data_IF_489278203800
#
_entry.id   IF_489278203800
#
_cell.length_a   1.000
_cell.length_b   1.000
_cell.length_c   1.000
_cell.angle_alpha   90.00
_cell.angle_beta   90.00
_cell.angle_gamma   90.00
#
_symmetry.space_group_name_H-M   'P 1'
#
loop_
_entity.id
_entity.type
_entity.pdbx_description
1 polymer ?
#
# COMPACT_ATOMS: atom_id res chain seq x y z
N UNK A 1 -2.45 -17.00 40.97
CA UNK A 1 -1.60 -15.76 40.48
C UNK A 1 -0.36 -16.07 39.73
N UNK A 2 -0.46 -16.17 38.97
CA UNK A 2 0.55 -16.43 37.99
C UNK A 2 1.28 -14.92 37.16
N UNK A 3 2.62 -14.96 37.34
CA UNK A 3 2.91 -14.14 36.63
C UNK A 3 3.33 -13.89 35.77
N UNK A 4 3.01 -12.93 34.57
CA UNK A 4 3.61 -13.43 33.62
C UNK A 4 4.84 -12.80 33.36
N UNK A 5 5.69 -14.01 32.81
CA UNK A 5 7.22 -13.40 32.69
C UNK A 5 7.30 -12.69 31.64
N UNK A 6 8.35 -11.35 32.87
CA UNK A 6 9.23 -10.65 31.83
C UNK A 6 8.74 -9.96 30.23
N UNK A 7 8.04 -8.62 30.76
CA UNK A 7 8.33 -7.73 29.80
C UNK A 7 9.64 -7.52 28.88
N UNK A 8 10.09 -8.20 28.12
CA UNK A 8 11.37 -7.77 27.14
C UNK A 8 11.85 -6.51 27.88
N UNK A 9 13.13 -6.28 27.97
CA UNK A 9 13.54 -5.05 28.27
C UNK A 9 13.98 -3.98 27.41
N UNK A 10 13.25 -2.84 27.99
CA UNK A 10 13.53 -1.92 26.93
C UNK A 10 14.83 -1.06 26.41
N UNK A 11 14.95 -1.45 25.02
CA UNK A 11 16.33 -1.20 24.19
C UNK A 11 16.08 0.49 24.76
N UNK A 12 17.05 0.88 25.23
CA UNK A 12 17.02 2.37 25.06
C UNK A 12 16.97 3.12 24.30
N UNK A 13 15.87 4.32 24.61
CA UNK A 13 16.18 5.23 23.07
C UNK A 13 17.35 5.67 23.16
N UNK A 14 17.83 6.01 21.94
CA UNK A 14 18.99 6.55 21.69
C UNK A 14 18.91 7.89 21.93
N UNK A 15 19.58 8.87 22.49
CA UNK A 15 19.44 10.51 22.92
C UNK A 15 19.43 11.34 21.70
N UNK A 16 18.99 10.64 20.51
CA UNK A 16 19.15 11.44 19.29
C UNK A 16 17.21 11.44 19.10
N UNK A 17 16.53 10.06 19.39
CA UNK A 17 15.52 9.85 19.07
C UNK A 17 14.36 10.25 20.30
N UNK A 18 15.19 10.75 21.67
CA UNK A 18 14.72 11.08 22.83
C UNK A 18 14.41 12.34 22.69
N UNK A 19 15.61 13.39 22.19
CA UNK A 19 15.52 14.41 21.84
C UNK A 19 14.33 14.78 20.79
N UNK A 20 14.23 14.55 20.02
CA UNK A 20 13.18 14.29 18.75
C UNK A 20 12.25 14.21 19.52
N UNK A 21 11.58 13.20 20.42
CA UNK A 21 10.46 12.94 21.32
C UNK A 21 9.82 13.89 21.89
N UNK A 22 10.78 14.66 22.89
CA UNK A 22 10.56 15.88 23.53
C UNK A 22 10.28 16.97 22.72
N UNK A 23 10.91 17.15 21.62
CA UNK A 23 10.26 18.18 20.86
C UNK A 23 8.91 17.99 20.27
N UNK A 24 8.32 16.89 19.60
CA UNK A 24 7.01 16.32 19.28
C UNK A 24 6.23 16.14 20.23
N UNK A 25 6.88 16.04 21.61
CA UNK A 25 5.42 16.31 22.64
C UNK A 25 5.53 17.94 22.26
N UNK A 26 5.97 18.87 22.73
CA UNK A 26 6.14 20.39 22.39
C UNK A 26 4.81 20.73 21.64
N UNK A 27 4.89 20.02 20.40
CA UNK A 27 3.95 19.80 18.89
C UNK A 27 2.40 19.30 19.48
N UNK A 28 2.49 18.59 20.57
CA UNK A 28 1.18 18.25 20.89
C UNK A 28 1.17 16.11 20.99
N UNK A 29 2.71 16.19 20.80
CA UNK A 29 2.48 14.83 20.50
C UNK A 29 2.38 14.13 21.80
N UNK A 30 2.60 12.81 21.74
CA UNK A 30 1.81 11.26 22.81
C UNK A 30 3.07 10.79 22.85
N UNK A 31 4.02 10.28 23.59
CA UNK A 31 4.89 9.31 23.01
C UNK A 31 4.41 8.15 23.62
N UNK A 32 4.90 7.22 22.65
CA UNK A 32 4.73 5.96 22.86
C UNK A 32 5.68 4.98 22.50
N UNK A 33 5.80 3.39 23.27
CA UNK A 33 6.40 2.48 22.52
C UNK A 33 6.02 1.25 22.40
N UNK A 34 6.21 1.08 21.03
CA UNK A 34 5.77 -0.12 20.72
C UNK A 34 6.98 -1.33 20.33
N UNK A 35 7.19 -2.72 20.93
CA UNK A 35 8.08 -3.35 20.76
C UNK A 35 9.74 -3.22 20.62
N UNK A 36 9.68 -2.53 21.90
CA UNK A 36 11.10 -1.26 21.75
C UNK A 36 11.51 -0.32 20.71
N UNK A 37 10.69 0.16 20.31
CA UNK A 37 10.48 1.28 19.12
C UNK A 37 9.53 2.00 19.76
N UNK A 38 10.29 3.13 19.33
CA UNK A 38 9.78 4.38 20.06
C UNK A 38 9.00 5.12 18.70
N UNK A 39 7.61 5.43 19.21
CA UNK A 39 6.58 5.63 18.04
C UNK A 39 5.78 6.81 18.98
N UNK A 40 5.48 8.18 18.08
CA UNK A 40 4.92 9.65 18.81
C UNK A 40 3.94 9.70 17.77
N UNK A 41 2.70 9.59 18.50
CA UNK A 41 1.62 9.87 17.64
C UNK A 41 1.13 11.54 18.19
N UNK A 42 1.00 12.11 16.56
CA UNK A 42 0.92 13.81 16.51
C UNK A 42 -0.41 14.26 15.86
N UNK A 43 -1.05 15.27 16.12
CA UNK A 43 -2.06 15.48 15.98
C UNK A 43 -1.84 15.79 14.01
N UNK A 44 -2.73 15.54 13.22
CA UNK A 44 -2.66 15.51 11.86
C UNK A 44 -2.44 16.64 11.20
N UNK A 45 -3.00 17.54 12.03
CA UNK A 45 -2.41 18.83 11.22
C UNK A 45 -0.82 19.43 11.89
N UNK A 46 -0.48 18.49 12.73
CA UNK A 46 1.24 19.09 12.64
C UNK A 46 1.97 18.12 12.04
N UNK A 47 1.64 16.92 11.02
CA UNK A 47 2.19 15.79 10.69
C UNK A 47 3.14 16.13 10.01
N UNK A 48 3.34 17.30 8.70
CA UNK A 48 4.60 17.71 8.31
C UNK A 48 5.70 18.73 9.39
N UNK A 49 5.33 19.49 10.15
CA UNK A 49 6.11 20.46 11.03
C UNK A 49 6.83 19.40 12.13
N UNK A 50 6.30 17.95 12.12
CA UNK A 50 6.95 17.23 13.02
C UNK A 50 8.15 16.12 12.17
N UNK A 51 7.80 15.84 11.19
CA UNK A 51 8.12 15.28 9.66
C UNK A 51 9.76 16.29 9.73
N UNK A 52 9.42 17.41 9.39
CA UNK A 52 10.59 18.57 9.66
C UNK A 52 11.50 18.72 10.81
N UNK A 53 10.97 18.93 11.97
CA UNK A 53 11.47 18.67 13.19
C UNK A 53 12.40 17.20 13.46
N UNK A 54 12.03 16.38 12.60
CA UNK A 54 12.64 14.74 12.86
C UNK A 54 13.89 15.29 11.55
N UNK A 55 13.29 15.59 11.12
CA UNK A 55 15.03 15.62 9.61
C UNK A 55 15.54 16.76 9.95
N UNK A 56 15.06 17.93 10.46
CA UNK A 56 16.66 18.65 11.55
C UNK A 56 17.41 18.26 12.45
N UNK A 57 16.95 17.33 13.44
CA UNK A 57 17.36 16.74 14.39
C UNK A 57 18.19 15.39 13.82
N UNK A 58 18.31 15.19 12.03
CA UNK A 58 19.37 14.10 11.81
C UNK A 58 18.65 13.15 11.31
N UNK A 59 17.23 12.93 11.23
CA UNK A 59 16.60 11.68 10.73
C UNK A 59 16.83 11.75 8.77
N UNK A 60 17.84 11.27 8.56
CA UNK A 60 17.78 11.46 6.96
C UNK A 60 17.07 10.69 6.44
N UNK A 61 16.95 9.41 6.73
CA UNK A 61 16.01 8.33 5.89
C UNK A 61 15.04 8.32 6.14
N UNK A 62 13.80 8.50 4.97
CA UNK A 62 13.01 8.35 5.26
C UNK A 62 12.75 6.77 4.88
N UNK A 63 12.88 5.86 5.49
CA UNK A 63 12.79 4.04 5.36
C UNK A 63 11.67 4.34 4.84
N UNK A 64 9.95 4.58 5.58
CA UNK A 64 9.10 3.99 5.10
C UNK A 64 7.93 4.97 4.99
N UNK A 65 6.34 4.08 4.47
CA UNK A 65 5.12 5.44 4.74
C UNK A 65 4.65 4.41 5.10
N UNK A 66 3.52 3.86 6.20
CA UNK A 66 2.50 2.78 6.29
C UNK A 66 1.40 3.55 6.83
N UNK A 67 0.48 2.85 5.96
CA UNK A 67 -1.31 2.96 6.22
C UNK A 67 -1.60 1.86 7.19
N UNK A 68 -2.34 1.97 8.20
CA UNK A 68 -3.07 1.06 9.08
C UNK A 68 -4.75 1.49 8.83
N UNK A 69 -5.64 0.40 8.67
CA UNK A 69 -6.91 0.64 8.81
C UNK A 69 -7.20 -0.26 9.91
N UNK A 70 -7.75 0.35 10.82
CA UNK A 70 -8.16 -0.13 12.35
C UNK A 70 -9.47 -0.61 12.22
N UNK A 71 -10.25 -0.93 11.31
CA UNK A 71 -11.85 -0.79 11.35
C UNK A 71 -11.57 -2.42 11.39
N UNK A 72 -12.93 -2.80 12.27
CA UNK A 72 -13.35 -3.65 13.36
C UNK A 72 -11.69 -4.47 14.11
N UNK A 73 -10.55 -3.62 14.74
CA UNK A 73 -9.77 -3.87 15.49
C UNK A 73 -10.22 -3.72 16.75
N UNK A 74 -10.17 -5.49 17.19
CA UNK A 74 -10.53 -5.45 19.09
C UNK A 74 -9.84 -4.17 19.48
N UNK A 75 -10.21 -3.74 20.65
CA UNK A 75 -10.09 -2.76 21.98
C UNK A 75 -9.31 -1.14 21.32
N UNK A 76 -9.47 -1.06 19.58
CA UNK A 76 -9.03 0.64 19.18
C UNK A 76 -10.11 1.15 19.31
N UNK A 77 -10.32 2.11 19.75
CA UNK A 77 -11.32 3.35 20.10
C UNK A 77 -10.64 4.50 19.67
N UNK A 78 -10.69 4.96 17.95
CA UNK A 78 -10.21 6.24 17.55
C UNK A 78 -10.06 5.83 16.35
N UNK A 79 -9.69 7.02 15.51
CA UNK A 79 -9.54 7.12 14.32
C UNK A 79 -9.26 5.88 13.63
N UNK A 80 -10.48 6.00 12.09
CA UNK A 80 -9.76 4.64 11.63
C UNK A 80 -8.68 4.58 10.71
N UNK A 81 -8.03 5.31 10.38
CA UNK A 81 -7.27 5.05 9.74
C UNK A 81 -5.80 5.98 10.76
N UNK A 82 -4.80 5.04 10.65
CA UNK A 82 -3.35 5.77 10.79
C UNK A 82 -2.32 5.76 9.46
N UNK A 83 -1.74 6.78 9.48
CA UNK A 83 -0.42 7.22 8.34
C UNK A 83 1.06 6.63 9.63
N UNK A 84 1.69 6.44 9.70
CA UNK A 84 3.11 6.17 10.24
C UNK A 84 4.40 6.53 8.98
N UNK A 85 4.77 7.16 9.44
CA UNK A 85 6.36 7.68 8.65
C UNK A 85 7.62 7.13 9.88
N UNK A 86 8.24 6.13 9.19
CA UNK A 86 9.04 5.76 9.72
C UNK A 86 10.82 5.87 9.46
N UNK A 87 10.92 6.57 10.29
CA UNK A 87 12.82 7.56 10.15
C UNK A 87 13.32 6.93 10.61
N UNK A 88 14.77 6.67 10.31
CA UNK A 88 15.65 6.53 10.29
C UNK A 88 17.43 7.72 10.52
N UNK A 89 17.77 7.52 11.61
CA UNK A 89 19.24 8.46 11.56
C UNK A 89 20.75 7.19 10.88
N UNK A 90 21.13 7.34 10.01
CA UNK A 90 22.27 6.30 9.76
C UNK A 90 23.56 7.05 10.25
N UNK A 91 23.50 8.03 11.17
CA UNK A 91 24.89 8.57 12.11
C UNK A 91 24.65 8.54 13.11
N UNK A 92 23.43 7.97 13.54
CA UNK A 92 23.33 7.73 14.76
C UNK A 92 22.83 6.07 15.41
N UNK A 93 22.25 5.37 14.20
CA UNK A 93 21.64 4.30 14.42
C UNK A 93 20.47 4.11 15.03
N UNK A 94 19.49 5.03 14.86
CA UNK A 94 18.70 5.50 15.73
C UNK A 94 17.14 5.31 14.83
N UNK A 95 16.24 4.88 15.13
CA UNK A 95 15.31 5.04 14.53
C UNK A 95 14.01 5.51 14.91
N UNK A 96 12.96 6.03 14.86
CA UNK A 96 11.70 6.92 15.33
C UNK A 96 10.20 6.37 14.31
N UNK A 97 9.15 6.37 14.84
CA UNK A 97 7.64 5.88 14.10
C UNK A 97 7.25 7.53 14.25
N UNK A 98 6.76 8.02 13.39
CA UNK A 98 5.54 9.46 13.74
C UNK A 98 4.28 8.61 13.47
N UNK A 99 3.28 8.63 14.32
CA UNK A 99 1.92 8.35 13.85
C UNK A 99 1.22 9.46 13.83
N UNK A 100 0.22 9.24 12.84
CA UNK A 100 -0.73 10.62 12.65
C UNK A 100 -2.25 9.34 12.72
N UNK A 101 -2.94 9.82 13.14
CA UNK A 101 -4.38 9.30 13.28
C UNK A 101 -5.56 10.37 12.44
N UNK A 102 -5.97 9.75 11.72
CA UNK A 102 -7.27 10.23 10.82
C UNK A 102 -8.57 9.43 10.53
N UNK A 103 -9.46 9.93 10.69
CA UNK A 103 -10.64 9.18 10.07
C UNK A 103 -10.73 9.35 8.23
N UNK A 104 -11.97 8.61 7.97
CA UNK A 104 -12.08 8.69 6.82
C UNK A 104 -12.57 9.87 5.56
N UNK A 105 -12.05 10.13 4.82
CA UNK A 105 -11.91 11.48 4.26
C UNK A 105 -11.23 12.69 4.43
N UNK A 106 -10.76 12.33 5.52
CA UNK A 106 -9.60 13.22 6.03
C UNK A 106 -8.27 13.14 5.03
N UNK A 107 -7.04 14.35 5.31
CA UNK A 107 -6.27 14.73 4.31
C UNK A 107 -5.04 14.18 5.40
N UNK A 108 -3.84 14.22 5.18
CA UNK A 108 -2.41 14.63 5.80
C UNK A 108 -1.59 15.45 4.73
N UNK A 109 -0.76 16.51 5.14
CA UNK A 109 -0.07 17.13 4.59
C UNK A 109 0.65 16.31 4.28
N UNK A 110 1.53 16.39 2.79
CA UNK A 110 2.90 15.70 2.29
C UNK A 110 4.16 15.50 2.75
N UNK A 111 4.56 14.61 2.82
CA UNK A 111 6.54 15.37 3.37
C UNK A 111 7.47 15.32 1.86
N UNK A 112 6.67 15.10 0.82
CA UNK A 112 7.71 15.06 -0.29
C UNK A 112 8.80 16.18 -0.51
N UNK A 113 7.92 17.24 0.06
CA UNK A 113 9.05 18.59 0.21
C UNK A 113 10.48 17.84 1.14
N UNK A 114 10.01 17.54 2.10
CA UNK A 114 11.18 17.08 3.13
C UNK A 114 12.06 15.65 2.25
N UNK A 115 11.66 14.63 1.65
CA UNK A 115 12.37 13.66 1.33
C UNK A 115 11.60 13.17 0.11
N UNK A 116 12.03 13.51 -1.17
CA UNK A 116 11.52 12.65 -2.93
C UNK A 116 11.04 11.99 -2.52
N UNK A 117 11.60 10.49 -1.98
CA UNK A 117 11.06 9.30 -1.93
C UNK A 117 9.53 9.04 -1.55
N UNK A 118 8.90 9.63 -0.51
CA UNK A 118 7.89 10.03 0.02
C UNK A 118 7.24 10.34 -1.15
N UNK A 119 7.33 10.45 -2.32
CA UNK A 119 5.82 10.75 -3.49
C UNK A 119 5.70 9.07 -3.36
N UNK A 120 6.47 8.07 -3.71
CA UNK A 120 5.87 6.91 -4.38
C UNK A 120 5.43 5.88 -3.41
N UNK A 121 5.87 6.44 -1.70
CA UNK A 121 5.32 5.44 -0.33
C UNK A 121 4.20 6.04 -0.06
N UNK A 122 3.74 7.79 -0.63
CA UNK A 122 2.43 8.17 0.03
C UNK A 122 1.37 7.99 -1.16
N UNK A 123 1.73 7.73 -2.39
CA UNK A 123 0.84 7.22 -3.27
C UNK A 123 0.57 5.89 -3.29
N UNK A 124 1.03 4.84 -2.70
CA UNK A 124 0.86 3.57 -2.25
C UNK A 124 0.12 3.15 -0.91
N UNK A 125 0.14 4.74 -0.25
CA UNK A 125 -0.74 4.16 1.41
C UNK A 125 -2.30 4.60 0.54
N UNK A 126 -2.15 5.94 -0.64
CA UNK A 126 -3.44 6.45 -0.98
C UNK A 126 -4.01 5.27 -2.18
N UNK A 127 -2.96 4.50 -2.51
CA UNK A 127 -3.48 3.41 -3.82
C UNK A 127 -4.27 2.33 -2.72
N UNK A 128 -3.78 2.16 -1.98
CA UNK A 128 -4.26 0.94 -1.53
C UNK A 128 -5.57 1.10 0.14
N UNK A 129 -5.16 2.40 0.60
CA UNK A 129 -5.79 2.79 1.57
C UNK A 129 -7.00 4.03 1.52
N UNK A 130 -6.46 4.73 0.76
CA UNK A 130 -7.26 6.11 0.09
C UNK A 130 -7.40 7.09 0.87
N UNK A 131 -6.05 6.88 1.49
CA UNK A 131 -5.73 8.16 2.69
C UNK A 131 -5.27 9.09 1.60
N UNK A 132 -5.63 10.57 1.56
CA UNK A 132 -5.57 11.65 1.07
C UNK A 132 -4.16 12.26 1.59
N UNK A 133 -3.11 12.72 0.32
CA UNK A 133 -2.22 13.38 0.94
C UNK A 133 -2.31 15.20 0.44
N UNK A 134 -2.23 15.98 0.78
CA UNK A 134 -2.81 17.31 0.44
C UNK A 134 -1.31 17.86 0.38
N UNK A 135 -1.42 18.56 -1.00
CA UNK A 135 -0.13 19.35 -1.64
C UNK A 135 0.92 18.01 -2.39
N UNK A 136 0.66 17.18 -2.24
CA UNK A 136 1.40 15.76 -3.02
C UNK A 136 1.26 16.15 -4.94
N UNK A 137 2.56 16.49 -5.50
CA UNK A 137 2.98 16.82 -6.74
C UNK A 137 2.15 15.68 -7.68
N UNK A 138 1.58 14.46 -7.83
CA UNK A 138 1.69 13.94 -8.41
C UNK A 138 0.16 12.40 -7.16
N UNK A 139 -0.68 12.75 -6.78
CA UNK A 139 -1.38 11.84 -6.13
C UNK A 139 -2.44 10.96 -7.39
N UNK A 140 -1.53 9.63 -7.87
CA UNK A 140 -1.76 9.26 -8.42
C UNK A 140 -1.98 7.52 -8.27
N UNK A 141 -2.97 6.64 -8.70
CA UNK A 141 -2.76 5.19 -8.31
C UNK A 141 -1.12 4.41 -8.55
N UNK A 142 -1.05 3.87 -8.08
CA UNK A 142 0.80 3.00 -7.93
C UNK A 142 1.01 1.49 -8.38
N UNK A 143 0.10 0.82 -7.63
CA UNK A 143 0.64 -0.54 -7.03
C UNK A 143 -0.75 -1.07 -8.26
N UNK A 144 -2.24 -0.62 -7.48
CA UNK A 144 -3.68 -1.03 -8.26
C UNK A 144 -3.36 -0.76 -9.55
N UNK A 145 -4.50 -1.45 -10.21
CA UNK A 145 -4.67 -0.78 -11.64
C UNK A 145 -5.82 0.17 -11.87
N UNK A 146 -5.56 1.29 -12.51
CA UNK A 146 -6.76 2.52 -12.54
C UNK A 146 -7.64 2.40 -12.37
N UNK A 147 -8.41 0.95 -13.31
CA UNK A 147 -9.90 0.70 -13.19
C UNK A 147 -10.29 -0.01 -12.18
N UNK A 148 -9.38 -0.27 -11.35
CA UNK A 148 -10.29 -0.89 -10.02
C UNK A 148 -10.73 0.31 -9.07
N UNK A 149 -12.21 0.20 -8.66
CA UNK A 149 -13.11 1.10 -8.18
C UNK A 149 -12.17 0.59 -6.32
N UNK A 150 -12.23 1.52 -5.50
CA UNK A 150 -12.25 1.29 -3.83
C UNK A 150 -10.50 1.37 -4.20
N UNK A 151 -9.97 0.80 -2.34
CA UNK A 151 -8.88 0.47 -2.10
C UNK A 151 -8.26 -0.75 -1.28
N UNK A 152 -7.58 -1.55 -2.29
CA UNK A 152 -7.55 -2.71 -1.60
C UNK A 152 -6.94 -3.53 -0.10
N UNK A 153 -6.06 -2.81 0.30
CA UNK A 153 -6.09 -2.89 1.86
C UNK A 153 -6.98 -2.27 3.00
N UNK A 154 -7.86 -1.88 2.10
CA UNK A 154 -9.61 -1.72 3.29
C UNK A 154 -9.92 -2.48 3.93
N UNK A 155 -10.20 -2.90 4.85
CA UNK A 155 -10.96 -4.03 5.92
C UNK A 155 -12.26 -4.11 5.27
N UNK A 156 -12.64 -3.22 4.71
CA UNK A 156 -14.51 -2.86 4.16
C UNK A 156 -13.86 -3.70 2.62
N UNK A 157 -13.14 -3.72 1.97
CA UNK A 157 -12.93 -3.79 0.64
C UNK A 157 -13.27 -5.64 0.21
N UNK A 158 -13.88 -6.01 -0.77
CA UNK A 158 -14.59 -7.41 -0.92
C UNK A 158 -13.68 -8.35 -1.40
N UNK A 159 -13.10 -9.44 -0.39
CA UNK A 159 -12.09 -10.60 -1.02
C UNK A 159 -12.94 -11.59 -1.98
N UNK A 160 -12.77 -11.15 -3.50
CA UNK A 160 -13.20 -12.05 -4.47
C UNK A 160 -14.07 -11.95 -5.43
N UNK A 161 -14.38 -10.35 -5.34
CA UNK A 161 -15.30 -9.89 -6.36
C UNK A 161 -14.69 -8.66 -6.40
N UNK A 162 -13.33 -8.62 -7.19
CA UNK A 162 -12.75 -7.87 -7.69
C UNK A 162 -13.35 -7.64 -9.26
N UNK A 163 -14.13 -6.76 -9.51
CA UNK A 163 -14.46 -6.30 -11.18
C UNK A 163 -12.92 -5.11 -11.55
N UNK A 164 -11.93 -6.16 -12.20
CA UNK A 164 -10.90 -6.20 -12.47
C UNK A 164 -11.49 -6.42 -14.27
N UNK A 165 -10.69 -6.14 -14.79
CA UNK A 165 -10.12 -6.94 -16.43
C UNK A 165 -9.49 -8.06 -15.89
N UNK A 166 -9.04 -8.80 -15.06
CA UNK A 166 -9.38 -9.87 -14.82
C UNK A 166 -10.48 -10.55 -14.35
N UNK A 167 -11.44 -9.92 -13.74
CA UNK A 167 -13.07 -10.90 -13.83
C UNK A 167 -13.28 -11.14 -15.51
N UNK A 168 -12.90 -10.70 -16.64
CA UNK A 168 -13.37 -11.12 -17.96
C UNK A 168 -13.37 -12.51 -17.93
N UNK A 169 -13.12 -13.49 -17.49
CA UNK A 169 -13.27 -14.45 -17.35
C UNK A 169 -11.89 -15.40 -18.12
N UNK A 170 -10.93 -14.29 -18.23
CA UNK A 170 -9.97 -14.94 -19.31
C UNK A 170 -8.71 -15.50 -18.53
N UNK A 171 -8.87 -14.89 -17.16
CA UNK A 171 -7.57 -15.42 -15.94
C UNK A 171 -8.06 -14.95 -14.93
N UNK A 172 -8.35 -17.19 -14.38
CA UNK A 172 -8.24 -17.56 -12.83
C UNK A 172 -9.47 -17.36 -12.53
N UNK A 173 -10.48 -18.42 -13.21
CA UNK A 173 -11.30 -19.00 -12.41
C UNK A 173 -10.53 -19.57 -11.03
N UNK A 174 -10.91 -18.96 -9.99
CA UNK A 174 -10.07 -19.72 -8.56
C UNK A 174 -10.21 -21.09 -8.50
N UNK A 175 -11.68 -21.75 -9.03
CA UNK A 175 -11.95 -23.26 -9.00
C UNK A 175 -10.62 -24.01 -10.07
N UNK A 176 -10.40 -23.13 -11.33
CA UNK A 176 -9.29 -24.00 -12.21
C UNK A 176 -7.94 -23.80 -11.68
N UNK A 177 -7.69 -22.25 -11.53
CA UNK A 177 -6.76 -22.00 -10.51
C UNK A 177 -6.23 -23.48 -9.43
N UNK A 178 -7.05 -23.77 -8.18
CA UNK A 178 -6.98 -24.77 -7.39
C UNK A 178 -6.44 -25.99 -7.73
N UNK A 179 -7.64 -26.43 -9.30
CA UNK A 179 -7.39 -27.40 -10.41
C UNK A 179 -6.33 -27.65 -10.39
N UNK A 180 -5.64 -26.92 -11.32
CA UNK A 180 -4.71 -27.00 -11.26
C UNK A 180 -3.04 -26.92 -10.54
N UNK A 181 -3.23 -26.62 -9.51
CA UNK A 181 -2.68 -26.63 -8.01
C UNK A 181 -2.71 -28.10 -7.44
N UNK A 182 -3.82 -28.37 -7.38
CA UNK A 182 -4.07 -29.84 -6.89
C UNK A 182 -3.35 -31.14 -8.27
N UNK A 183 -3.43 -30.51 -9.77
CA UNK A 183 -2.84 -31.70 -9.90
C UNK A 183 -0.78 -31.45 -10.19
N UNK A 184 -0.60 -30.01 -9.95
CA UNK A 184 0.88 -30.08 -9.34
C UNK A 184 1.63 -30.82 -8.39
N UNK A 185 0.74 -31.41 -7.35
CA UNK A 185 0.96 -32.36 -6.40
C UNK A 185 1.63 -33.77 -7.07
N UNK A 186 1.50 -34.05 -8.11
CA UNK A 186 1.75 -35.43 -8.87
C UNK A 186 2.80 -35.18 -9.78
N UNK A 187 3.16 -34.43 -9.53
CA UNK A 187 4.73 -34.50 -11.06
C UNK A 187 4.21 -33.02 -12.20
N UNK A 188 5.38 -32.63 -12.62
CA UNK A 188 5.19 -32.19 -13.74
C UNK A 188 4.97 -32.06 -14.73
N UNK A 189 4.41 -33.11 -15.16
CA UNK A 189 4.12 -33.93 -16.57
C UNK A 189 2.16 -33.97 -16.40
N UNK A 190 1.86 -34.03 -14.81
CA UNK A 190 0.30 -33.87 -14.86
C UNK A 190 -0.18 -32.70 -15.45
N UNK A 191 0.43 -31.70 -15.14
CA UNK A 191 -0.09 -30.04 -15.46
C UNK A 191 -0.66 -29.90 -16.56
N UNK A 192 0.43 -30.36 -17.84
CA UNK A 192 0.68 -30.06 -19.13
C UNK A 192 -0.83 -30.73 -19.92
N UNK A 193 -1.13 -31.88 -19.53
CA UNK A 193 -2.64 -32.55 -19.87
C UNK A 193 -3.74 -32.06 -19.75
N UNK A 194 -3.32 -31.26 -18.45
CA UNK A 194 -4.82 -30.85 -18.09
C UNK A 194 -5.54 -29.75 -18.55
N UNK A 195 -4.35 -28.84 -18.93
CA UNK A 195 -4.77 -27.11 -19.31
C UNK A 195 -5.17 -27.36 -21.03
N UNK A 196 -4.68 -28.05 -21.51
CA UNK A 196 -5.15 -28.63 -23.23
C UNK A 196 -6.28 -29.10 -23.17
N UNK A 197 -7.27 -29.59 -22.75
CA UNK A 197 -8.35 -30.04 -22.60
C UNK A 197 -9.58 -29.29 -22.72
N UNK A 198 -9.08 -28.25 -21.74
CA UNK A 198 -10.48 -27.20 -21.69
C UNK A 198 -10.53 -25.78 -22.94
N UNK A 199 -9.51 -25.40 -23.75
CA UNK A 199 -8.91 -24.45 -24.40
C UNK A 199 -9.19 -24.48 -25.76
N UNK A 200 -9.23 -25.49 -26.83
CA UNK A 200 -9.21 -25.82 -27.90
C UNK A 200 -11.04 -26.09 -28.49
N UNK A 201 -12.32 -25.77 -28.04
CA UNK A 201 -12.77 -25.96 -28.21
C UNK A 201 -13.84 -24.78 -28.39
N UNK A 202 -13.33 -24.05 -28.57
CA UNK A 202 -13.83 -22.96 -29.17
C UNK A 202 -13.06 -22.11 -30.01
N UNK A 203 -13.68 -22.81 -31.54
CA UNK A 203 -13.07 -22.25 -32.97
C UNK A 203 -13.67 -20.69 -32.98
N UNK A 204 -12.34 -19.49 -32.59
CA UNK A 204 -12.84 -18.11 -33.11
C UNK A 204 -12.90 -18.09 -34.54
N UNK A 205 -13.99 -17.97 -35.60
CA UNK A 205 -14.55 -18.14 -36.38
C UNK A 205 -13.61 -16.51 -37.12
N UNK A 206 -12.88 -17.14 -37.36
CA UNK A 206 -12.25 -15.53 -37.99
C UNK A 206 -13.37 -14.75 -38.81
N UNK A 207 -13.69 -13.36 -38.94
CA UNK A 207 -14.93 -13.17 -39.88
C UNK A 207 -14.16 -12.99 -41.48
N UNK A 208 -14.46 -13.26 -42.52
CA UNK A 208 -13.72 -13.79 -43.69
C UNK A 208 -13.46 -12.25 -44.28
N UNK A 209 -11.92 -11.63 -44.57
CA UNK A 209 -12.12 -10.58 -44.80
C UNK A 209 -12.44 -10.08 -46.07
N UNK A 210 -13.41 -9.41 -46.25
CA UNK A 210 -13.71 -9.17 -47.90
C UNK A 210 -13.07 -8.34 -48.51
N UNK A 211 -12.32 -9.16 -49.56
CA UNK A 211 -11.55 -8.75 -50.65
C UNK A 211 -12.23 -7.64 -51.39
N UNK A 212 -12.06 -6.13 -51.01
CA UNK A 212 -12.35 -4.92 -51.76
C UNK A 212 -11.51 -4.97 -53.02
N UNK A 213 -12.70 -5.29 -54.45
CA UNK A 213 -12.56 -5.45 -55.47
C UNK A 213 -12.09 -4.13 -56.24
N UNK A 214 -10.87 -4.44 -56.32
CA UNK A 214 -10.07 -3.03 -57.02
C UNK A 214 -10.16 -3.38 -58.56
N UNK A 215 -11.01 -2.74 -59.15
CA UNK A 215 -11.43 -2.76 -60.39
C UNK A 215 -12.01 -1.40 -60.98
N UNK A 216 -10.73 -0.85 -61.86
CA UNK A 216 -11.55 0.42 -63.01
C UNK A 216 -11.50 1.94 -62.45
N UNK A 217 -10.38 2.23 -62.67
CA UNK A 217 -10.29 3.84 -63.29
C UNK A 217 -9.88 3.87 -64.16
N UNK A 218 -9.90 4.18 -65.48
CA UNK A 218 -9.69 4.65 -66.89
C UNK A 218 -9.18 6.26 -66.59
N UNK A 219 -8.26 6.52 -67.45
CA UNK A 219 -7.40 7.97 -67.41
C UNK A 219 -8.84 8.67 -68.10
N UNK A 220 -9.16 9.67 -68.53
CA UNK A 220 -10.07 10.79 -69.50
C UNK A 220 -8.79 12.20 -69.29
N UNK A 221 -8.57 11.99 -70.51
CA UNK A 221 -7.41 13.53 -71.01
C UNK A 221 -7.72 14.75 -70.15
#
# INVERSE_FOLDING_TARGET
>A
MSEVPGAPASVPAGPLATTVQEALVGLGGRPGVFKEMITVTVPRVRGHDAARAAKEAGFDLLSDVLGIDWLNFPRHSGPRFSVIYNLYAIAANERIFIRIDLDDGESVATITDLWPGANFLEREVFDLFGVQFAGHPNLRKLVTPEDLEGHALRKDFPLGETPTLFNDGRFLDPASFRAGMVGRSRGLTGWVGGARKGVVSEQVERPAATRADSADRKPES
#
